data_IF_542541886861
#
_entry.id   IF_542541886861
#
_cell.length_a   1.000
_cell.length_b   1.000
_cell.length_c   1.000
_cell.angle_alpha   90.00
_cell.angle_beta   90.00
_cell.angle_gamma   90.00
#
_symmetry.space_group_name_H-M   'P 1'
#
loop_
_entity.id
_entity.type
_entity.pdbx_description
1 polymer ?
#
# COMPACT_ATOMS: atom_id res chain seq x y z
N UNK A 1 -14.80 -16.65 3.21
CA UNK A 1 -14.48 -15.79 4.12
C UNK A 1 -15.92 -15.17 3.73
N UNK A 2 -17.05 -14.98 4.73
CA UNK A 2 -18.03 -13.60 4.01
C UNK A 2 -17.65 -12.71 3.61
N UNK A 3 -17.73 -12.13 2.89
CA UNK A 3 -17.07 -10.24 2.49
C UNK A 3 -18.63 -9.79 3.54
N UNK A 4 -18.23 -9.01 4.61
CA UNK A 4 -18.78 -8.12 5.26
C UNK A 4 -19.08 -6.49 4.51
N UNK A 5 -19.97 -5.97 4.38
CA UNK A 5 -20.19 -4.49 3.97
C UNK A 5 -18.93 -4.17 3.79
N UNK A 6 -18.37 -3.96 2.59
CA UNK A 6 -16.70 -3.01 2.41
C UNK A 6 -17.63 -1.26 2.64
N UNK A 7 -17.04 -0.73 3.63
CA UNK A 7 -16.99 1.02 3.55
C UNK A 7 -16.58 1.33 2.44
N UNK A 8 -17.02 2.15 1.73
CA UNK A 8 -16.51 3.19 0.32
C UNK A 8 -15.60 3.48 0.51
N UNK A 9 -14.73 3.34 -0.41
CA UNK A 9 -13.38 3.73 -0.16
C UNK A 9 -12.78 4.72 -0.10
N UNK A 10 -12.14 5.41 0.49
CA UNK A 10 -12.02 7.28 1.00
C UNK A 10 -11.07 7.51 -0.42
N UNK A 11 -11.28 8.68 -0.58
CA UNK A 11 -10.69 9.15 -1.90
C UNK A 11 -8.80 8.86 -2.30
N UNK A 12 -8.23 8.89 -1.33
CA UNK A 12 -6.89 8.33 -1.24
C UNK A 12 -6.93 6.96 -2.03
N UNK A 13 -7.94 6.20 -1.50
CA UNK A 13 -8.22 4.41 -1.70
C UNK A 13 -8.51 4.62 -3.32
N UNK A 14 -9.24 5.37 -3.75
CA UNK A 14 -10.36 5.57 -5.21
C UNK A 14 -9.05 5.74 -6.14
N UNK A 15 -8.48 7.31 -5.48
CA UNK A 15 -7.10 7.26 -6.15
C UNK A 15 -6.07 5.78 -6.79
N UNK A 16 -5.89 5.14 -6.26
CA UNK A 16 -5.11 4.24 -6.16
C UNK A 16 -5.71 3.21 -7.02
N UNK A 17 -7.08 2.88 -6.94
CA UNK A 17 -7.77 1.92 -7.60
C UNK A 17 -7.85 2.36 -9.06
N UNK A 18 -8.36 3.69 -9.07
CA UNK A 18 -8.28 4.41 -10.53
C UNK A 18 -6.82 3.98 -11.36
N UNK A 19 -5.52 4.32 -11.02
CA UNK A 19 -4.02 4.35 -10.86
C UNK A 19 -4.02 2.91 -11.56
N UNK A 20 -4.32 2.21 -10.78
CA UNK A 20 -3.55 0.39 -11.07
C UNK A 20 -4.92 0.44 -12.41
N UNK A 21 -6.01 0.62 -12.83
CA UNK A 21 -7.16 0.38 -13.83
C UNK A 21 -6.60 0.86 -14.94
N UNK A 22 -5.85 2.23 -14.65
CA UNK A 22 -5.45 2.38 -15.93
C UNK A 22 -4.07 2.23 -16.63
N UNK A 23 -3.30 1.76 -15.49
CA UNK A 23 -2.00 0.96 -15.76
C UNK A 23 -2.36 -0.20 -16.30
N UNK A 24 -3.80 -0.94 -16.24
CA UNK A 24 -4.11 -2.05 -16.47
C UNK A 24 -3.47 -3.81 -16.12
N UNK A 25 -3.45 -3.43 -14.20
CA UNK A 25 -3.01 -4.09 -13.52
C UNK A 25 -4.70 -4.83 -13.70
N UNK A 26 -4.40 -6.66 -13.66
CA UNK A 26 -5.40 -7.55 -13.70
C UNK A 26 -6.26 -7.65 -12.40
N UNK A 27 -5.53 -7.18 -10.95
CA UNK A 27 -6.77 -7.23 -9.70
C UNK A 27 -6.86 -5.97 -8.92
N UNK A 28 -7.61 -6.28 -8.16
CA UNK A 28 -8.06 -4.43 -7.26
C UNK A 28 -7.39 -4.70 -6.27
N UNK A 29 -7.00 -3.93 -5.70
CA UNK A 29 -6.73 -3.51 -4.09
C UNK A 29 -7.92 -4.38 -2.62
N UNK A 30 -7.63 -5.26 -2.34
CA UNK A 30 -8.32 -5.55 -1.28
C UNK A 30 -8.28 -4.72 0.03
N UNK A 31 -9.41 -4.33 0.65
CA UNK A 31 -9.49 -3.56 1.65
C UNK A 31 -9.39 -4.77 2.75
N UNK A 32 -8.35 -4.18 4.19
CA UNK A 32 -7.98 -5.26 4.95
C UNK A 32 -8.42 -4.66 6.71
N UNK A 33 -9.30 -5.12 6.91
CA UNK A 33 -10.21 -4.86 8.27
C UNK A 33 -9.50 -4.73 9.13
N UNK A 34 -8.25 -4.97 9.40
CA UNK A 34 -6.79 -4.92 10.39
C UNK A 34 -6.87 -3.23 10.12
N UNK A 35 -6.37 -2.41 11.32
CA UNK A 35 -5.47 -1.18 11.19
C UNK A 35 -3.77 -1.90 10.54
N UNK A 36 -3.60 -1.46 9.69
CA UNK A 36 -2.54 -2.04 8.94
C UNK A 36 -1.53 -0.32 8.91
N UNK A 37 -1.20 -0.05 10.19
CA UNK A 37 -0.68 0.86 10.82
C UNK A 37 0.88 0.89 10.38
N UNK A 38 1.50 -0.32 10.77
CA UNK A 38 3.05 -0.80 10.55
C UNK A 38 3.15 -2.14 9.31
N UNK A 39 4.23 -2.20 8.66
CA UNK A 39 4.47 -3.25 8.14
C UNK A 39 4.19 -4.73 8.61
N UNK A 40 4.73 -4.93 9.82
CA UNK A 40 4.18 -6.25 10.90
C UNK A 40 2.58 -6.02 10.54
N UNK A 41 1.64 -5.54 11.07
CA UNK A 41 0.91 -5.67 11.30
C UNK A 41 0.05 -6.02 9.70
N UNK A 42 0.29 -5.62 8.50
CA UNK A 42 0.34 -6.07 7.29
C UNK A 42 0.61 -7.18 7.18
N UNK A 43 1.56 -7.74 6.93
CA UNK A 43 2.19 -8.56 7.23
C UNK A 43 1.36 -10.03 7.62
N UNK A 44 0.85 -9.42 8.87
CA UNK A 44 -0.34 -10.48 9.75
C UNK A 44 -1.45 -10.82 9.88
N UNK A 45 -1.81 -9.68 8.66
CA UNK A 45 -3.58 -9.48 8.46
C UNK A 45 -3.37 -10.55 7.28
N UNK A 46 -2.22 -9.95 6.06
CA UNK A 46 -2.08 -11.21 4.79
C UNK A 46 -1.92 -12.31 4.76
N UNK A 47 -1.00 -12.92 5.74
CA UNK A 47 -0.59 -14.49 6.08
C UNK A 47 0.67 -14.43 5.43
N UNK A 48 1.80 -13.18 4.75
CA UNK A 48 2.56 -12.88 4.37
C UNK A 48 3.75 -12.62 4.93
N UNK A 49 5.14 -13.52 4.48
CA UNK A 49 6.20 -12.91 4.88
C UNK A 49 6.18 -11.25 4.96
N UNK A 50 7.25 -10.78 6.19
CA UNK A 50 7.23 -9.10 6.49
C UNK A 50 8.20 -8.32 4.88
N UNK A 51 9.21 -9.04 4.59
CA UNK A 51 9.37 -8.72 3.64
C UNK A 51 8.84 -8.77 2.03
N UNK A 52 7.75 -9.51 2.04
CA UNK A 52 6.91 -9.21 0.81
C UNK A 52 5.77 -7.91 0.78
N UNK A 53 5.91 -7.19 2.39
CA UNK A 53 5.26 -5.63 2.47
C UNK A 53 6.18 -4.87 1.94
N UNK A 54 5.50 -3.70 0.78
CA UNK A 54 6.32 -2.89 0.04
C UNK A 54 6.03 -1.69 0.89
N UNK A 55 7.03 -1.17 1.13
CA UNK A 55 7.00 0.75 2.13
C UNK A 55 7.35 1.31 0.39
N UNK A 56 6.43 2.46 0.62
CA UNK A 56 6.26 3.77 -0.04
C UNK A 56 7.24 4.60 0.80
N UNK A 57 8.59 5.13 0.99
CA UNK A 57 8.90 6.36 1.24
C UNK A 57 9.44 7.44 0.39
N UNK A 58 8.65 8.68 0.80
CA UNK A 58 9.29 9.78 0.23
C UNK A 58 9.94 10.93 0.78
N UNK A 59 10.94 10.87 0.52
CA UNK A 59 12.29 12.07 0.66
C UNK A 59 11.80 13.31 -0.22
N UNK A 60 12.49 14.46 0.16
CA UNK A 60 12.74 15.28 -0.71
C UNK A 60 14.50 15.56 -0.36
N UNK A 61 14.90 16.00 -1.53
CA UNK A 61 16.14 15.89 -2.09
C UNK A 61 16.87 17.57 -2.03
N UNK A 62 17.54 18.25 -1.00
CA UNK A 62 17.83 19.38 -0.90
C UNK A 62 18.60 20.16 -2.29
N UNK A 63 19.32 19.33 -2.43
CA UNK A 63 19.45 20.29 -3.51
C UNK A 63 18.99 20.66 -4.63
N UNK A 64 18.58 19.74 -5.18
CA UNK A 64 17.51 19.74 -6.35
C UNK A 64 15.83 20.15 -5.82
N UNK A 65 15.68 19.93 -4.76
CA UNK A 65 13.98 20.54 -4.46
C UNK A 65 13.31 19.54 -5.09
N UNK A 66 13.82 17.92 -5.41
CA UNK A 66 12.95 17.02 -6.10
C UNK A 66 12.59 15.96 -5.00
N UNK A 67 10.92 15.69 -5.35
CA UNK A 67 11.09 14.51 -4.21
C UNK A 67 11.32 13.02 -5.23
N UNK A 68 12.08 12.15 -3.75
CA UNK A 68 12.42 10.87 -4.39
C UNK A 68 11.56 10.02 -3.79
N UNK A 69 10.96 8.88 -3.90
CA UNK A 69 10.66 7.90 -3.90
C UNK A 69 11.24 6.30 -3.70
N UNK A 70 11.63 5.88 -2.13
CA UNK A 70 11.97 5.37 -2.70
C UNK A 70 10.63 3.83 -2.09
N UNK A 71 10.94 2.63 -2.69
CA UNK A 71 10.22 1.29 -2.67
C UNK A 71 11.30 0.79 -2.01
N UNK A 72 11.32 0.01 -0.60
CA UNK A 72 11.84 -0.79 -0.34
C UNK A 72 10.91 -2.13 0.69
N UNK A 73 11.08 -3.26 0.56
CA UNK A 73 10.65 -4.58 1.38
C UNK A 73 10.71 -3.88 2.99
N UNK A 74 9.74 -4.65 3.45
CA UNK A 74 9.09 -4.51 4.78
C UNK A 74 10.30 -4.62 5.65
N UNK A 75 10.95 -5.74 5.56
CA UNK A 75 11.90 -6.12 6.91
C UNK A 75 13.77 -5.39 6.21
N UNK A 76 13.53 -4.64 5.58
CA UNK A 76 14.52 -3.77 5.04
C UNK A 76 14.69 -2.09 5.91
N UNK A 77 15.62 -1.83 6.19
CA UNK A 77 15.72 -0.04 6.63
C UNK A 77 16.23 0.68 6.02
#
# INVERSE_FOLDING_TARGET
MPASAIPSPSDSVQRVIDALAALGHAERPVMLDAAARTAQQAADALGVQLGQIAKSIVFRHVDSDRAVLVVCAGDRR
#
